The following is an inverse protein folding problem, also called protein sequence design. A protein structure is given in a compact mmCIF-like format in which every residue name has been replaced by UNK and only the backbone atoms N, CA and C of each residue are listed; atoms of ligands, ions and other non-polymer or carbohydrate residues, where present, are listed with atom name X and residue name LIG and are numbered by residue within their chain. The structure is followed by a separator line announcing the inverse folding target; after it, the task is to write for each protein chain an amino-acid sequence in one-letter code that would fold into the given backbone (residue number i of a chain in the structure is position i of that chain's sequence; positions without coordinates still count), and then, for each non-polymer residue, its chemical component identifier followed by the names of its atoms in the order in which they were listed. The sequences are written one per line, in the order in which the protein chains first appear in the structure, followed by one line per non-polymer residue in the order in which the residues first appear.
data_IF_961349710525
#
_entry.id   IF_961349710525
#
_cell.length_a   1.000
_cell.length_b   1.000
_cell.length_c   1.000
_cell.angle_alpha   90.00
_cell.angle_beta   90.00
_cell.angle_gamma   90.00
#
_symmetry.space_group_name_H-M   'P 1'
#
loop_
_entity.id
_entity.type
_entity.pdbx_description
1 polymer ?
#
# COMPACT_ATOMS: atom_id res chain seq x y z
N UNK A 1 7.82 -11.68 -20.62
CA UNK A 1 7.93 -12.90 -21.13
C UNK A 1 8.53 -14.34 -20.54
N UNK A 2 9.57 -13.87 -19.64
CA UNK A 2 10.04 -14.86 -18.14
C UNK A 2 9.43 -15.40 -17.51
N UNK A 3 7.91 -14.44 -17.31
CA UNK A 3 7.23 -14.66 -15.93
C UNK A 3 6.04 -15.74 -16.33
N UNK A 4 6.26 -15.98 -17.87
CA UNK A 4 5.04 -17.14 -18.08
C UNK A 4 5.78 -19.12 -17.75
N UNK A 5 7.09 -18.83 -17.93
CA UNK A 5 7.51 -19.77 -18.00
C UNK A 5 7.44 -20.59 -16.34
N UNK A 6 8.22 -19.83 -15.29
CA UNK A 6 8.47 -19.88 -13.98
C UNK A 6 7.00 -20.65 -13.50
N UNK A 7 6.03 -20.08 -13.95
CA UNK A 7 4.46 -20.43 -13.02
C UNK A 7 3.76 -21.56 -13.28
N UNK A 8 4.38 -22.35 -14.56
CA UNK A 8 3.99 -23.43 -14.76
C UNK A 8 5.39 -24.78 -14.28
N UNK A 9 5.99 -24.12 -14.17
CA UNK A 9 7.03 -25.13 -13.51
C UNK A 9 7.00 -24.81 -12.29
N UNK A 10 6.66 -23.96 -11.31
CA UNK A 10 6.79 -24.60 -10.19
C UNK A 10 4.89 -25.53 -9.54
N UNK A 11 3.87 -25.15 -10.39
CA UNK A 11 3.20 -25.97 -10.31
C UNK A 11 2.92 -27.21 -10.38
N UNK A 12 4.23 -27.72 -11.25
CA UNK A 12 4.29 -29.27 -10.89
C UNK A 12 5.79 -29.75 -10.36
N UNK A 13 6.26 -28.66 -9.30
CA UNK A 13 7.53 -29.60 -8.60
C UNK A 13 7.53 -29.98 -7.24
N UNK A 14 6.24 -28.88 -6.65
CA UNK A 14 6.39 -28.69 -5.06
C UNK A 14 4.85 -29.46 -4.22
N UNK A 15 4.07 -29.94 -5.05
CA UNK A 15 3.39 -30.55 -4.21
C UNK A 15 3.37 -31.91 -3.70
N UNK A 16 3.79 -31.54 -2.21
CA UNK A 16 3.79 -32.48 -1.16
C UNK A 16 2.15 -31.81 -0.47
N UNK A 17 1.69 -32.64 0.15
CA UNK A 17 0.51 -32.35 1.02
C UNK A 17 0.59 -30.99 1.65
N UNK A 18 -0.43 -30.16 1.97
CA UNK A 18 0.17 -29.46 3.50
C UNK A 18 0.12 -29.46 4.77
N UNK A 19 1.30 -29.17 5.45
CA UNK A 19 0.85 -29.02 6.98
C UNK A 19 0.58 -28.78 7.71
N UNK A 20 -0.36 -28.31 8.39
CA UNK A 20 -0.78 -27.62 9.36
C UNK A 20 -0.04 -26.90 10.32
N UNK A 21 0.21 -25.69 10.95
CA UNK A 21 0.47 -24.74 11.85
C UNK A 21 -0.12 -24.57 12.36
N UNK A 22 0.56 -24.76 13.79
CA UNK A 22 -0.61 -24.54 15.17
C UNK A 22 0.09 -23.30 15.67
N UNK A 23 -0.63 -22.56 15.85
CA UNK A 23 -0.50 -20.76 16.95
C UNK A 23 0.00 -21.01 18.03
N UNK A 24 1.10 -20.83 18.73
CA UNK A 24 0.98 -20.56 20.40
C UNK A 24 1.33 -19.10 20.34
N UNK A 25 -0.04 -18.80 20.89
CA UNK A 25 0.38 -17.66 22.02
C UNK A 25 1.53 -17.39 22.72
N UNK A 26 2.21 -16.43 22.79
CA UNK A 26 3.58 -15.77 23.88
C UNK A 26 2.35 -14.95 24.53
N UNK A 27 2.38 -15.13 25.61
CA UNK A 27 1.70 -13.83 26.75
C UNK A 27 3.05 -12.98 26.99
N UNK A 28 3.42 -11.25 27.51
CA UNK A 28 4.23 -10.55 27.44
C UNK A 28 3.63 -10.08 28.73
N UNK A 29 4.43 -9.50 29.99
CA UNK A 29 4.23 -9.06 31.00
C UNK A 29 4.24 -7.42 31.05
N UNK A 30 3.25 -7.34 31.80
CA UNK A 30 3.69 -5.50 32.04
C UNK A 30 4.38 -5.16 33.04
N UNK A 31 4.73 -3.88 32.88
CA UNK A 31 5.41 -2.51 34.19
C UNK A 31 5.22 -1.52 33.78
N UNK A 32 4.99 -0.69 34.95
CA UNK A 32 4.15 0.51 34.86
C UNK A 32 5.29 1.49 33.86
N UNK A 33 4.46 3.16 33.68
CA UNK A 33 4.92 4.17 33.36
C UNK A 33 4.76 5.27 34.22
N UNK A 34 5.51 6.41 34.19
CA UNK A 34 5.46 7.54 34.60
C UNK A 34 5.61 8.54 33.92
N UNK A 35 5.04 9.96 33.56
CA UNK A 35 4.97 10.59 32.51
C UNK A 35 5.40 11.76 32.55
N UNK A 36 6.51 12.12 31.47
CA UNK A 36 6.70 13.32 30.75
C UNK A 36 7.97 13.58 30.75
N UNK A 37 8.09 13.35 29.22
CA UNK A 37 9.21 14.52 28.21
C UNK A 37 9.50 14.26 27.03
N UNK A 38 9.46 15.46 26.25
CA UNK A 38 9.13 15.58 24.96
C UNK A 38 10.96 15.14 24.12
N UNK A 39 10.56 14.50 23.43
CA UNK A 39 11.60 14.52 22.15
C UNK A 39 10.75 13.87 20.95
N UNK A 40 11.18 14.45 19.79
CA UNK A 40 11.28 13.77 18.69
C UNK A 40 11.86 11.90 18.25
N UNK A 41 11.22 11.05 19.03
CA UNK A 41 11.85 9.60 19.22
C UNK A 41 11.83 9.18 17.51
N UNK A 42 12.86 9.40 17.04
CA UNK A 42 13.69 8.95 16.00
C UNK A 42 13.24 7.59 16.22
N UNK A 43 12.22 6.54 15.69
CA UNK A 43 11.86 5.19 15.72
C UNK A 43 13.03 4.13 15.46
N UNK A 44 13.22 3.56 16.62
CA UNK A 44 14.31 2.62 16.64
C UNK A 44 13.96 1.44 16.76
N UNK A 45 14.26 0.91 15.08
CA UNK A 45 13.28 -0.86 14.96
C UNK A 45 14.38 -0.89 14.46
N UNK A 46 14.76 -2.42 15.19
CA UNK A 46 15.41 -3.72 14.63
C UNK A 46 15.10 -4.08 13.55
N UNK A 47 15.36 -4.69 12.66
CA UNK A 47 15.24 -5.49 11.48
C UNK A 47 14.62 -6.48 11.93
N UNK A 48 13.92 -6.81 11.49
CA UNK A 48 13.29 -8.33 11.75
C UNK A 48 12.41 -8.44 13.31
N UNK A 49 12.05 -7.60 13.89
CA UNK A 49 11.10 -7.04 15.38
C UNK A 49 10.25 -6.31 15.02
N UNK A 50 9.27 -6.58 15.07
CA UNK A 50 7.85 -5.82 14.85
C UNK A 50 7.81 -4.09 15.63
N UNK A 51 8.79 -3.22 14.94
CA UNK A 51 8.45 -1.84 15.87
C UNK A 51 7.42 -1.40 15.18
N UNK A 52 6.37 -0.88 16.10
CA UNK A 52 5.42 -0.31 16.53
C UNK A 52 5.56 1.41 16.66
N UNK A 53 4.60 2.14 15.45
CA UNK A 53 4.06 3.40 15.73
C UNK A 53 4.30 3.36 17.21
N UNK A 54 4.84 4.52 18.36
CA UNK A 54 4.62 5.04 19.36
C UNK A 54 3.30 5.98 19.69
N UNK A 55 2.48 6.25 18.42
CA UNK A 55 1.13 7.10 18.52
C UNK A 55 -0.01 6.16 18.01
N UNK A 56 -0.85 6.59 18.28
CA UNK A 56 -2.11 6.09 16.96
C UNK A 56 -2.83 7.54 16.91
N UNK A 57 -3.09 7.73 15.37
CA UNK A 57 -3.70 8.24 14.58
C UNK A 57 -5.23 7.67 14.02
N UNK A 58 -5.71 8.59 13.36
CA UNK A 58 -6.76 8.14 12.50
C UNK A 58 -6.47 7.91 10.78
N UNK A 59 -5.56 8.64 10.49
CA UNK A 59 -4.75 8.19 8.86
C UNK A 59 -3.15 8.44 9.38
N UNK A 60 -3.17 7.43 8.73
CA UNK A 60 -1.60 7.06 8.84
C UNK A 60 -0.99 7.01 7.20
N UNK A 61 -0.20 8.50 6.53
CA UNK A 61 0.27 7.91 4.95
C UNK A 61 1.96 7.86 5.14
N UNK A 62 2.79 6.49 4.98
CA UNK A 62 3.81 6.10 4.53
C UNK A 62 4.04 6.34 3.21
N UNK A 63 5.06 7.62 2.66
CA UNK A 63 5.60 7.71 1.60
C UNK A 63 7.14 7.68 1.36
N UNK A 64 7.17 6.62 0.72
CA UNK A 64 8.53 5.81 -0.09
C UNK A 64 9.24 6.38 -0.62
N UNK A 65 10.26 6.52 -1.00
CA UNK A 65 11.11 7.87 -1.94
C UNK A 65 12.65 7.31 -1.25
N UNK A 66 13.51 7.66 -2.99
CA UNK A 66 14.83 7.37 -2.74
C UNK A 66 15.38 8.57 -3.53
N UNK A 67 15.62 8.72 -4.62
CA UNK A 67 16.20 9.95 -5.29
C UNK A 67 16.13 11.10 -5.87
N UNK A 68 14.60 10.93 -5.97
CA UNK A 68 13.90 11.53 -7.05
C UNK A 68 13.07 13.12 -5.30
N UNK A 69 14.32 13.98 -5.68
CA UNK A 69 13.21 15.21 -4.67
C UNK A 69 12.50 15.73 -5.21
N UNK A 70 12.00 15.91 -6.76
CA UNK A 70 11.43 17.31 -7.16
C UNK A 70 9.62 16.06 -7.26
N UNK A 71 9.69 15.00 -7.48
CA UNK A 71 8.82 13.36 -7.40
C UNK A 71 7.88 13.35 -5.89
N UNK A 72 9.06 13.79 -4.73
CA UNK A 72 8.51 13.67 -3.50
C UNK A 72 8.02 15.15 -2.89
N UNK A 73 8.34 16.39 -3.75
CA UNK A 73 8.01 17.23 -3.08
C UNK A 73 6.19 17.56 -3.78
N UNK A 74 6.30 17.16 -5.07
CA UNK A 74 4.91 17.01 -5.52
C UNK A 74 3.95 15.60 -5.03
N UNK A 75 4.16 15.08 -4.82
CA UNK A 75 3.45 14.07 -3.92
C UNK A 75 3.21 14.90 -2.65
N UNK A 76 4.14 15.41 -1.62
CA UNK A 76 4.01 16.06 -0.33
C UNK A 76 3.03 16.77 -0.70
N UNK A 77 2.86 18.13 -1.96
CA UNK A 77 2.15 19.09 -1.74
C UNK A 77 0.63 18.47 -2.20
N UNK A 78 0.46 17.09 -2.92
CA UNK A 78 -1.40 16.49 -3.24
C UNK A 78 -1.48 15.98 -1.56
N UNK A 79 -0.69 15.59 -0.65
CA UNK A 79 -1.12 14.67 0.40
C UNK A 79 -1.33 16.07 1.10
N UNK A 80 -0.75 17.26 1.38
CA UNK A 80 -1.19 18.57 1.77
C UNK A 80 -2.58 19.15 1.79
N UNK A 81 -3.40 18.40 0.75
CA UNK A 81 -4.71 18.92 0.23
C UNK A 81 -5.53 18.18 0.46
N UNK A 82 -5.44 16.82 1.22
CA UNK A 82 -6.21 15.95 1.83
C UNK A 82 -7.44 16.02 2.74
N UNK A 83 -8.66 16.29 2.74
CA UNK A 83 -10.01 16.72 3.73
C UNK A 83 -9.29 14.97 4.06
N UNK A 84 -9.06 15.49 5.59
CA UNK A 84 -8.99 14.52 6.42
C UNK A 84 -10.35 14.44 7.17
N UNK A 85 -11.86 15.10 6.86
CA UNK A 85 -12.90 15.16 7.33
C UNK A 85 -12.69 15.34 9.04
N UNK A 86 -11.69 15.77 9.27
CA UNK A 86 -11.62 16.03 10.41
C UNK A 86 -11.24 15.27 11.97
N UNK A 87 -10.33 13.88 10.93
CA UNK A 87 -9.69 13.12 12.20
C UNK A 87 -8.34 14.05 11.81
N UNK A 88 -7.69 13.28 12.76
CA UNK A 88 -5.67 13.14 12.73
C UNK A 88 -5.57 12.96 11.57
N UNK A 89 -4.51 13.31 10.89
CA UNK A 89 -3.60 12.69 9.93
C UNK A 89 -2.19 13.37 10.28
N UNK A 90 -0.83 11.57 9.72
CA UNK A 90 0.63 11.96 9.73
C UNK A 90 0.79 11.65 8.89
N UNK A 91 1.80 12.34 8.23
CA UNK A 91 3.08 11.67 7.50
C UNK A 91 4.14 11.31 7.71
N UNK A 92 4.31 9.80 7.27
CA UNK A 92 6.19 9.52 7.26
C UNK A 92 6.45 9.22 6.56
N UNK A 93 7.55 9.92 5.81
CA UNK A 93 8.27 10.36 4.86
C UNK A 93 9.52 8.79 5.06
N UNK A 94 9.51 7.47 4.27
CA UNK A 94 11.01 7.07 4.04
C UNK A 94 11.91 6.98 3.57
N UNK A 95 12.99 7.18 3.64
CA UNK A 95 13.94 7.71 2.50
C UNK A 95 15.26 6.36 2.46
N UNK A 96 15.22 6.32 1.26
CA UNK A 96 15.79 4.56 1.12
C UNK A 96 17.11 4.97 1.05
N UNK A 97 18.37 3.91 0.86
CA UNK A 97 20.08 4.62 0.47
C UNK A 97 20.07 4.01 -0.55
N UNK A 98 21.51 4.15 -1.61
CA UNK A 98 21.73 3.00 -2.60
C UNK A 98 22.59 2.32 -2.04
N UNK A 99 22.66 0.86 -3.19
CA UNK A 99 23.17 -0.14 -2.76
C UNK A 99 24.58 -0.24 -1.79
N UNK A 100 25.19 1.20 -2.30
CA UNK A 100 26.65 1.54 -1.51
C UNK A 100 26.55 2.15 -0.23
N UNK A 101 25.37 2.17 0.20
CA UNK A 101 24.89 2.92 0.89
C UNK A 101 24.65 4.55 1.02
N UNK A 102 24.51 5.44 -0.25
CA UNK A 102 24.25 6.43 -0.08
C UNK A 102 23.32 7.20 0.01
N UNK A 103 22.92 8.00 0.52
CA UNK A 103 21.75 8.91 0.43
C UNK A 103 21.42 10.30 -0.39
N UNK A 104 20.48 10.46 -1.24
CA UNK A 104 19.97 11.78 -1.70
C UNK A 104 19.90 13.25 -0.94
N UNK A 105 20.80 13.74 -0.76
CA UNK A 105 20.69 15.01 0.00
C UNK A 105 19.85 15.87 -0.24
N UNK A 106 19.17 15.56 -1.22
CA UNK A 106 18.21 17.14 -1.86
C UNK A 106 16.89 16.30 -1.69
N UNK A 107 16.40 14.96 -1.72
CA UNK A 107 15.49 14.20 -1.24
C UNK A 107 14.87 14.28 0.42
N UNK A 108 16.61 14.47 0.90
CA UNK A 108 16.19 14.84 2.75
C UNK A 108 15.85 16.04 2.64
N UNK A 109 16.25 16.94 1.95
CA UNK A 109 16.51 18.40 2.62
C UNK A 109 14.99 18.71 1.92
N UNK A 110 14.43 18.06 0.73
CA UNK A 110 12.70 17.99 0.45
C UNK A 110 12.04 18.01 1.52
N UNK A 111 12.46 16.71 1.95
CA UNK A 111 11.32 15.95 3.44
C UNK A 111 11.80 16.93 4.66
N UNK A 112 12.40 17.50 4.62
CA UNK A 112 12.79 18.31 6.36
C UNK A 112 12.24 19.42 6.05
N UNK A 113 12.34 20.21 4.86
CA UNK A 113 11.09 21.57 4.13
C UNK A 113 10.06 21.33 4.82
N UNK A 114 9.43 20.30 4.17
CA UNK A 114 8.06 19.61 4.31
C UNK A 114 7.19 19.75 5.88
N UNK A 115 8.91 19.01 6.55
CA UNK A 115 8.20 18.93 8.09
C UNK A 115 8.59 20.01 8.72
N UNK A 116 9.42 21.24 8.11
CA UNK A 116 9.76 22.88 9.09
C UNK A 116 8.29 23.69 9.07
N UNK A 117 7.47 23.14 7.50
CA UNK A 117 6.22 23.75 7.53
C UNK A 117 4.86 23.43 9.02
N UNK A 118 5.57 22.94 9.61
CA UNK A 118 4.63 22.12 10.58
C UNK A 118 3.68 21.60 10.53
N UNK A 119 3.64 20.56 9.59
CA UNK A 119 2.98 19.59 8.95
C UNK A 119 3.26 18.60 10.18
N UNK A 120 2.29 17.61 10.50
CA UNK A 120 2.86 16.27 11.61
C UNK A 120 3.15 15.28 10.63
N UNK A 121 4.48 15.08 10.82
CA UNK A 121 4.88 14.35 9.69
C UNK A 121 6.37 13.71 10.48
N UNK A 122 7.05 12.51 10.42
CA UNK A 122 8.16 11.98 10.43
C UNK A 122 9.36 12.05 9.22
N UNK A 123 10.43 12.28 9.43
CA UNK A 123 11.00 11.70 8.12
C UNK A 123 12.33 10.75 8.80
N UNK A 124 12.18 9.59 7.81
CA UNK A 124 12.74 8.88 8.18
C UNK A 124 13.95 8.29 6.94
N UNK A 125 15.60 8.59 7.15
CA UNK A 125 16.44 8.12 6.36
C UNK A 125 16.92 6.61 7.02
N UNK A 126 16.77 5.55 6.13
CA UNK A 126 16.98 4.32 6.22
C UNK A 126 18.52 3.79 6.34
N UNK A 127 18.70 3.03 8.02
CA UNK A 127 20.41 2.51 8.17
C UNK A 127 21.19 1.91 6.91
N UNK A 128 20.66 1.34 6.15
CA UNK A 128 20.97 0.47 4.81
C UNK A 128 20.31 0.77 3.59
N UNK A 129 20.47 -0.15 2.53
CA UNK A 129 19.42 -0.40 1.68
C UNK A 129 18.64 -0.95 2.15
N UNK A 130 17.01 -0.78 2.04
CA UNK A 130 15.71 -1.80 1.87
C UNK A 130 15.62 -2.03 0.30
N UNK A 131 16.20 -1.11 -0.41
CA UNK A 131 15.26 -1.45 -1.99
C UNK A 131 14.09 -1.57 -2.05
N UNK A 132 13.00 -1.81 -2.92
CA UNK A 132 11.47 -1.46 -3.08
C UNK A 132 10.89 -2.74 -2.42
N UNK A 133 10.98 -3.81 -2.09
CA UNK A 133 10.72 -4.81 -1.25
C UNK A 133 10.41 -4.76 0.32
N UNK A 134 11.95 -3.87 0.93
CA UNK A 134 11.82 -3.82 2.13
C UNK A 134 11.36 -2.41 2.37
N UNK A 135 11.02 -1.60 1.59
CA UNK A 135 10.42 -0.16 2.03
C UNK A 135 8.68 -0.59 1.71
N UNK A 136 8.38 -1.16 1.03
CA UNK A 136 6.63 -1.79 0.39
C UNK A 136 6.64 -3.12 2.34
N UNK A 137 7.34 -3.31 2.94
CA UNK A 137 7.33 -4.79 4.27
C UNK A 137 7.25 -3.52 5.45
N UNK A 138 8.16 -3.07 5.38
CA UNK A 138 8.95 -1.94 6.55
C UNK A 138 8.44 -0.88 6.68
N UNK A 139 7.59 -0.15 6.57
CA UNK A 139 7.09 1.13 6.70
C UNK A 139 5.75 1.29 7.14
N UNK A 140 5.15 0.62 6.89
CA UNK A 140 4.13 0.36 7.79
C UNK A 140 3.85 -0.66 8.95
N UNK A 141 3.87 0.10 10.50
CA UNK A 141 3.86 -0.49 11.21
C UNK A 141 2.84 -0.18 12.47
N UNK A 142 2.12 -0.11 12.50
CA UNK A 142 0.95 0.45 13.15
C UNK A 142 0.42 -0.60 14.62
N UNK A 143 0.55 0.11 15.43
CA UNK A 143 0.15 -1.50 16.40
C UNK A 143 -0.96 -2.08 16.85
N UNK A 144 -0.79 -3.33 17.61
CA UNK A 144 -1.75 -4.34 16.94
C UNK A 144 -3.17 -4.06 17.28
N UNK A 145 -4.10 -4.10 16.64
CA UNK A 145 -5.44 -3.94 17.01
C UNK A 145 -5.89 -2.29 16.89
N UNK A 146 -4.56 -1.85 16.07
CA UNK A 146 -5.02 -0.06 15.98
C UNK A 146 -6.89 -0.18 14.90
N UNK A 147 -6.85 0.94 14.94
CA UNK A 147 -8.15 1.36 13.63
C UNK A 147 -7.42 2.56 13.09
N UNK A 148 -6.23 2.73 12.99
CA UNK A 148 -5.19 3.80 11.82
C UNK A 148 -5.75 3.11 10.50
N UNK A 149 -6.25 4.21 9.61
CA UNK A 149 -6.08 3.58 7.78
C UNK A 149 -4.93 3.96 7.37
N UNK A 150 -3.99 3.14 7.30
CA UNK A 150 -2.58 3.16 6.55
C UNK A 150 -2.70 3.46 5.42
N UNK A 151 -2.23 4.43 4.37
CA UNK A 151 -1.60 4.42 3.22
C UNK A 151 -0.79 4.59 3.11
N UNK A 152 0.07 3.57 1.96
CA UNK A 152 1.12 3.51 1.12
C UNK A 152 1.14 4.35 -0.24
N UNK A 153 2.43 4.76 -0.31
CA UNK A 153 2.56 5.77 -1.78
C UNK A 153 4.00 6.22 -1.75
N UNK A 154 4.33 5.68 -3.27
CA UNK A 154 5.79 5.81 -3.49
C UNK A 154 5.56 7.81 -3.85
N UNK A 155 6.72 8.28 -4.14
CA UNK A 155 6.92 9.53 -4.56
C UNK A 155 6.56 10.01 -5.84
N UNK A 156 6.43 8.82 -6.56
CA UNK A 156 5.99 9.02 -8.09
C UNK A 156 3.90 9.16 -8.05
N UNK A 157 3.33 9.05 -7.13
CA UNK A 157 2.20 8.92 -6.68
C UNK A 157 1.64 10.30 -6.70
N UNK A 158 0.67 11.15 -7.29
CA UNK A 158 -0.21 12.17 -7.08
C UNK A 158 -1.62 11.23 -6.19
N UNK A 159 -2.35 12.33 -4.74
CA UNK A 159 -3.47 11.27 -4.49
C UNK A 159 -4.32 12.52 -4.42
N UNK A 160 -5.79 11.93 -4.77
CA UNK A 160 -6.84 12.56 -4.58
C UNK A 160 -7.31 13.90 -3.29
N UNK A 161 -7.59 15.14 -3.03
CA UNK A 161 -7.68 15.46 -1.87
C UNK A 161 -8.63 14.86 -0.84
N UNK A 162 -9.81 14.04 -2.00
CA UNK A 162 -10.91 13.12 -1.47
C UNK A 162 -10.44 11.29 -1.81
N UNK A 163 -9.20 11.24 -1.36
CA UNK A 163 -8.75 9.89 -1.35
C UNK A 163 -9.32 9.43 0.04
N UNK A 164 -9.03 10.17 1.06
CA UNK A 164 -8.92 9.59 2.73
C UNK A 164 -11.03 8.97 2.66
N UNK A 165 -11.70 9.98 2.33
CA UNK A 165 -13.23 9.97 2.76
C UNK A 165 -13.30 8.77 1.58
N UNK A 166 -13.11 8.43 1.10
CA UNK A 166 -13.34 7.19 0.02
C UNK A 166 -12.61 5.95 0.83
N UNK A 167 -11.58 5.78 1.80
CA UNK A 167 -10.82 4.70 1.97
C UNK A 167 -11.69 5.12 3.35
N UNK A 168 -12.11 5.80 4.14
CA UNK A 168 -12.72 5.33 5.28
C UNK A 168 -13.94 5.11 5.26
N UNK A 169 -14.71 4.87 4.41
CA UNK A 169 -15.93 4.74 4.16
C UNK A 169 -15.72 3.11 3.43
N UNK A 170 -14.70 2.36 2.60
CA UNK A 170 -14.45 0.83 2.46
C UNK A 170 -13.91 0.50 3.63
N UNK A 171 -13.21 1.05 4.36
CA UNK A 171 -13.05 0.06 5.64
C UNK A 171 -13.90 0.07 6.52
N UNK A 172 -15.06 0.99 6.60
CA UNK A 172 -15.80 1.13 7.12
C UNK A 172 -17.09 0.01 6.94
N UNK A 173 -16.85 -0.28 5.98
CA UNK A 173 -18.04 -1.39 5.29
C UNK A 173 -17.08 -2.91 4.91
N UNK A 174 -16.07 -3.05 5.03
CA UNK A 174 -15.35 -4.20 4.83
C UNK A 174 -14.29 -4.73 5.28
N UNK A 175 -13.58 -3.97 6.75
CA UNK A 175 -12.55 -4.42 8.09
C UNK A 175 -13.37 -5.45 8.58
N UNK A 176 -14.56 -5.60 8.73
CA UNK A 176 -14.93 -6.69 9.63
C UNK A 176 -14.65 -7.93 8.90
N UNK A 177 -14.18 -8.12 7.41
CA UNK A 177 -14.22 -9.17 6.84
C UNK A 177 -13.01 -10.15 6.65
N UNK A 178 -13.08 -11.38 6.76
CA UNK A 178 -11.64 -12.11 7.15
C UNK A 178 -11.08 -12.27 5.87
N UNK A 179 -11.38 -11.75 5.08
CA UNK A 179 -11.13 -12.02 3.50
C UNK A 179 -10.58 -10.91 2.79
N UNK A 180 -10.03 -9.95 3.34
CA UNK A 180 -9.66 -8.41 3.04
C UNK A 180 -8.11 -8.25 3.94
N UNK A 181 -7.71 -8.14 3.03
CA UNK A 181 -5.52 -7.70 2.86
C UNK A 181 -5.74 -6.25 2.87
N UNK A 182 -6.68 -5.70 2.37
CA UNK A 182 -6.49 -4.46 1.86
C UNK A 182 -6.99 -3.76 1.18
N UNK A 183 -6.99 -2.33 0.89
CA UNK A 183 -7.64 -1.43 -0.05
C UNK A 183 -6.81 -0.76 -1.04
N UNK A 184 -7.05 -0.49 -2.00
CA UNK A 184 -6.46 0.80 -3.37
C UNK A 184 -7.00 1.46 -3.78
N UNK A 185 -6.40 2.73 -4.16
CA UNK A 185 -6.67 4.10 -4.92
C UNK A 185 -6.40 3.58 -6.19
N UNK A 186 -5.78 2.65 -6.65
CA UNK A 186 -5.78 2.41 -8.19
C UNK A 186 -6.84 1.70 -8.90
N UNK A 187 -6.87 2.49 -9.75
CA UNK A 187 -8.10 2.30 -11.14
C UNK A 187 -7.20 2.10 -12.24
N UNK A 188 -5.89 2.58 -12.45
CA UNK A 188 -5.42 2.53 -13.76
C UNK A 188 -4.28 1.63 -14.21
N UNK A 189 -4.22 1.04 -15.20
CA UNK A 189 -3.30 0.12 -15.67
C UNK A 189 -3.21 -1.86 -14.93
N UNK A 190 -4.67 -1.63 -14.06
CA UNK A 190 -4.46 -2.65 -13.41
C UNK A 190 -4.92 -3.74 -14.49
N UNK A 191 -4.39 -4.63 -14.76
CA UNK A 191 -4.48 -5.87 -15.75
C UNK A 191 -4.15 -7.24 -15.12
N UNK A 192 -5.32 -8.55 -16.14
CA UNK A 192 -5.22 -9.93 -14.76
C UNK A 192 -3.89 -10.09 -15.47
N UNK A 193 -3.19 -10.76 -14.49
CA UNK A 193 -2.12 -12.32 -14.31
C UNK A 193 -2.44 -13.31 -14.89
N UNK A 194 -1.67 -13.20 -16.19
CA UNK A 194 -1.67 -14.39 -17.38
C UNK A 194 -2.70 -13.99 -18.78
N UNK A 195 -1.89 -14.16 -19.55
CA UNK A 195 -2.25 -13.82 -21.23
C UNK A 195 -1.82 -12.47 -21.55
N UNK A 196 -2.79 -12.15 -22.47
CA UNK A 196 -2.57 -10.36 -22.79
C UNK A 196 -3.11 -9.53 -21.66
N UNK A 197 -2.11 -8.29 -21.77
CA UNK A 197 -3.18 -7.34 -21.17
C UNK A 197 -4.38 -7.17 -21.59
N UNK A 198 -5.13 -7.06 -20.48
CA UNK A 198 -6.91 -6.71 -20.49
C UNK A 198 -6.95 -5.19 -19.14
N UNK A 199 -7.70 -5.06 -19.29
CA UNK A 199 -7.69 -3.38 -18.06
C UNK A 199 -8.57 -4.35 -17.38
N UNK A 200 -8.74 -4.03 -15.98
CA UNK A 200 -9.62 -4.77 -14.74
C UNK A 200 -10.28 -3.64 -14.35
N UNK A 201 -11.64 -4.20 -14.56
CA UNK A 201 -13.06 -3.48 -14.19
C UNK A 201 -14.24 -4.22 -13.86
N UNK A 202 -14.71 -4.01 -12.75
CA UNK A 202 -16.55 -4.45 -12.64
C UNK A 202 -17.40 -4.11 -13.59
N UNK A 203 -18.55 -4.57 -13.76
CA UNK A 203 -19.83 -3.69 -14.49
C UNK A 203 -19.70 -2.38 -13.77
N UNK A 204 -20.66 -2.06 -14.98
CA UNK A 204 -20.57 -0.26 -14.33
C UNK A 204 -21.57 -0.13 -13.17
N UNK A 205 -22.09 -1.40 -12.61
CA UNK A 205 -23.65 -1.21 -11.48
C UNK A 205 -22.76 -0.97 -10.20
N UNK A 206 -21.34 -1.93 -10.31
CA UNK A 206 -20.11 -2.14 -9.20
C UNK A 206 -19.58 -0.70 -8.53
N UNK A 207 -19.72 0.27 -7.77
CA UNK A 207 -18.44 1.04 -6.94
C UNK A 207 -16.91 0.63 -6.96
N UNK A 208 -17.36 -0.76 -6.73
CA UNK A 208 -15.87 -1.18 -6.15
C UNK A 208 -16.04 -2.90 -6.65
N UNK A 209 -14.60 -3.52 -6.74
CA UNK A 209 -14.49 -4.52 -6.46
C UNK A 209 -13.69 -5.36 -5.92
N UNK A 210 -13.26 -6.67 -5.43
CA UNK A 210 -12.72 -7.61 -5.15
C UNK A 210 -11.33 -8.12 -5.81
N UNK A 211 -10.36 -8.16 -5.77
CA UNK A 211 -8.74 -8.76 -6.69
C UNK A 211 -7.77 -9.27 -5.78
N UNK A 212 -7.57 -10.37 -5.93
CA UNK A 212 -6.18 -10.68 -4.89
C UNK A 212 -4.69 -10.04 -5.13
N UNK A 213 -4.51 -9.53 -6.47
CA UNK A 213 -3.41 -8.67 -6.28
C UNK A 213 -3.39 -7.34 -6.13
N UNK A 214 -2.88 -6.98 -5.25
CA UNK A 214 -2.77 -5.56 -4.42
C UNK A 214 -2.29 -4.58 -5.30
N UNK A 215 -2.89 -3.00 -5.63
CA UNK A 215 -2.39 -1.76 -6.37
C UNK A 215 -1.69 -1.30 -5.72
N UNK A 216 -0.46 -1.11 -6.54
CA UNK A 216 0.76 -0.17 -6.03
C UNK A 216 0.60 1.15 -5.83
N UNK A 217 -0.24 1.81 -6.59
CA UNK A 217 -0.51 3.15 -7.06
C UNK A 217 -1.54 3.67 -5.61
N UNK A 218 -1.01 3.54 -4.21
CA UNK A 218 -1.63 4.08 -3.14
C UNK A 218 -2.87 2.82 -2.76
N UNK A 219 -1.62 2.04 -1.71
CA UNK A 219 -2.35 0.51 -1.03
C UNK A 219 -2.47 1.42 0.15
N UNK A 220 -3.67 0.88 0.79
CA UNK A 220 -3.88 0.66 1.80
C UNK A 220 -4.22 -0.62 2.85
N UNK A 221 -3.43 -0.85 3.87
CA UNK A 221 -3.35 -2.32 4.03
C UNK A 221 -4.42 -2.35 5.47
N UNK A 222 -5.11 -3.58 5.19
CA UNK A 222 -5.64 -4.00 6.61
C UNK A 222 -4.96 -3.86 7.27
N UNK A 223 -5.71 -3.27 8.88
CA UNK A 223 -4.47 -2.62 10.31
C UNK A 223 -4.30 -4.62 10.76
N UNK A 224 -5.16 -5.90 10.45
CA UNK A 224 -4.86 -6.80 11.08
C UNK A 224 -4.00 -7.90 10.17
N UNK A 225 -3.88 -7.16 9.04
CA UNK A 225 -3.49 -8.41 7.79
C UNK A 225 -1.56 -7.82 7.74
N UNK A 226 -0.62 -8.48 8.80
CA UNK A 226 0.63 -8.36 8.79
C UNK A 226 1.20 -9.70 8.25
N UNK A 227 0.39 -10.28 8.22
CA UNK A 227 0.49 -11.85 7.84
C UNK A 227 1.57 -12.16 6.08
N UNK A 228 1.19 -11.40 5.06
CA UNK A 228 2.02 -11.27 3.75
C UNK A 228 3.30 -10.59 4.63
N UNK A 229 3.31 -9.57 5.21
CA UNK A 229 5.07 -8.82 5.47
C UNK A 229 5.76 -10.21 6.31
N UNK A 230 4.94 -10.86 7.25
CA UNK A 230 5.49 -11.76 7.92
C UNK A 230 5.68 -13.12 7.29
N UNK A 231 4.88 -13.22 6.37
CA UNK A 231 5.17 -14.46 5.63
C UNK A 231 6.23 -14.32 5.12
N UNK A 232 6.37 -13.29 3.93
CA UNK A 232 7.49 -12.95 3.19
C UNK A 232 9.03 -12.45 4.26
N UNK A 233 9.15 -12.10 5.57
CA UNK A 233 10.19 -11.75 5.97
C UNK A 233 10.93 -13.53 6.47
N UNK A 234 10.20 -14.27 6.37
CA UNK A 234 10.20 -16.12 6.69
C UNK A 234 11.44 -16.71 5.64
N UNK A 235 10.91 -15.72 4.24
CA UNK A 235 11.60 -16.38 2.86
C UNK A 235 12.75 -15.02 3.09
N UNK A 236 12.83 -14.19 3.21
CA UNK A 236 14.34 -13.33 3.49
C UNK A 236 14.96 -13.69 4.60
N UNK A 237 15.01 -14.37 5.59
CA UNK A 237 15.53 -15.27 6.30
C UNK A 237 16.23 -16.52 5.87
N UNK A 238 15.53 -16.79 4.85
CA UNK A 238 16.02 -18.33 4.29
C UNK A 238 16.55 -18.00 2.97
N UNK A 239 17.04 -16.26 2.54
CA UNK A 239 17.61 -16.12 1.30
C UNK A 239 16.73 -16.80 -0.13
N UNK A 240 15.69 -16.67 0.43
CA UNK A 240 14.38 -17.24 -1.20
C UNK A 240 13.94 -16.34 -1.50
N UNK A 241 13.73 -15.27 -1.52
CA UNK A 241 13.38 -13.89 -1.72
C UNK A 241 13.17 -13.04 -3.00
N UNK A 242 13.99 -13.76 -3.89
CA UNK A 242 14.73 -13.31 -5.57
C UNK A 242 12.76 -12.57 -6.56
N UNK A 243 13.68 -11.62 -7.22
CA UNK A 243 12.34 -10.87 -7.91
C UNK A 243 11.05 -10.39 -7.56
N UNK A 244 10.81 -11.68 -6.90
CA UNK A 244 9.67 -11.87 -6.81
C UNK A 244 7.91 -11.16 -6.10
N UNK A 245 8.29 -10.20 -4.96
CA UNK A 245 7.73 -9.79 -3.87
C UNK A 245 6.50 -9.89 -4.44
N UNK A 246 6.16 -9.19 -5.32
CA UNK A 246 4.38 -9.29 -5.92
C UNK A 246 3.63 -10.57 -6.19
N UNK A 247 4.61 -11.69 -6.62
CA UNK A 247 4.07 -12.82 -7.27
C UNK A 247 4.13 -13.78 -6.01
N UNK A 248 5.02 -13.43 -4.82
CA UNK A 248 4.39 -14.08 -3.43
C UNK A 248 3.41 -13.65 -2.94
N UNK A 249 3.02 -11.97 -2.82
CA UNK A 249 2.22 -11.78 -2.38
C UNK A 249 0.90 -12.26 -2.93
N UNK A 250 0.88 -12.65 -4.71
CA UNK A 250 -0.45 -13.06 -5.22
C UNK A 250 -0.62 -13.99 -5.07
N UNK A 251 0.50 -14.95 -4.56
CA UNK A 251 0.41 -16.98 -4.17
C UNK A 251 -0.23 -16.37 -3.01
N UNK A 252 0.15 -15.72 -1.91
CA UNK A 252 0.02 -15.82 -0.55
C UNK A 252 -1.49 -15.66 -0.78
N UNK A 253 -1.96 -14.69 -1.32
CA UNK A 253 -3.89 -13.74 -1.17
C UNK A 253 -4.05 -15.20 -1.79
N UNK A 254 -3.82 -15.73 -3.34
CA UNK A 254 -4.56 -16.87 -3.50
C UNK A 254 -4.82 -18.02 -2.37
N UNK A 255 -4.04 -18.37 -1.89
CA UNK A 255 -3.64 -19.80 -0.80
C UNK A 255 -4.41 -19.16 0.30
N UNK A 256 -4.67 -17.97 0.73
CA UNK A 256 -5.28 -17.99 1.39
C UNK A 256 -6.48 -16.72 1.66
N UNK A 257 -6.85 -17.39 0.48
CA UNK A 257 -8.49 -16.62 -0.23
C UNK A 257 -8.58 -14.69 0.23
N UNK A 258 -7.46 -13.96 0.13
CA UNK A 258 -7.39 -13.24 0.54
C UNK A 258 -7.67 -11.85 -0.69
N UNK A 259 -8.56 -11.15 -0.83
CA UNK A 259 -8.53 -9.93 -1.66
C UNK A 259 -8.24 -8.46 -1.01
N UNK A 260 -7.66 -7.77 -2.34
CA UNK A 260 -7.94 -5.98 -1.97
C UNK A 260 -8.98 -5.47 -2.99
N UNK A 261 -9.33 -4.35 -1.91
CA UNK A 261 -10.59 -3.68 -2.65
C UNK A 261 -10.29 -2.53 -3.10
N UNK A 262 -10.74 -2.71 -4.94
CA UNK A 262 -10.25 -1.79 -5.76
C UNK A 262 -11.53 -0.80 -5.93
N UNK A 263 -11.50 0.20 -6.04
CA UNK A 263 -11.83 1.35 -6.64
C UNK A 263 -12.67 1.31 -7.85
N UNK A 264 -13.58 1.07 -8.40
CA UNK A 264 -14.24 1.12 -9.91
C UNK A 264 -14.89 2.34 -10.37
N UNK A 265 -14.77 3.28 -9.78
CA UNK A 265 -15.47 4.76 -10.04
C UNK A 265 -15.74 5.42 -11.74
N UNK A 266 -14.15 4.72 -12.04
CA UNK A 266 -13.69 5.55 -13.97
C UNK A 266 -15.13 4.68 -14.63
N UNK A 267 -15.51 3.42 -14.11
CA UNK A 267 -16.52 2.74 -14.91
C UNK A 267 -17.46 3.19 -14.51
N UNK A 268 -18.23 2.95 -13.35
CA UNK A 268 -19.37 3.27 -13.02
C UNK A 268 -19.64 4.76 -12.87
N UNK A 269 -19.23 5.90 -13.01
CA UNK A 269 -19.35 6.76 -13.74
C UNK A 269 -19.51 7.15 -14.96
N UNK A 270 -18.87 6.45 -15.70
CA UNK A 270 -17.84 7.09 -17.09
C UNK A 270 -17.32 8.63 -17.34
N UNK A 271 -16.94 8.80 -16.05
CA UNK A 271 -15.83 10.07 -15.90
C UNK A 271 -14.04 9.99 -15.80
N UNK A 272 -13.49 10.41 -16.86
CA UNK A 272 -12.31 10.58 -16.29
C UNK A 272 -11.63 11.20 -15.34
N UNK A 273 -12.43 11.94 -14.40
CA UNK A 273 -12.22 13.09 -13.31
C UNK A 273 -12.27 12.41 -11.96
N UNK A 274 -12.68 11.40 -12.07
CA UNK A 274 -12.71 10.34 -10.28
C UNK A 274 -11.75 9.58 -9.87
N UNK A 275 -10.39 9.71 -10.11
CA UNK A 275 -9.17 9.07 -9.70
C UNK A 275 -9.11 9.16 -8.81
N UNK A 276 -8.43 8.65 -7.72
CA UNK A 276 -7.88 8.54 -6.29
C UNK A 276 -6.65 8.41 -6.16
N UNK A 277 -6.16 8.09 -6.92
CA UNK A 277 -4.34 8.34 -7.42
C UNK A 277 -3.85 8.28 -8.58
N UNK A 278 -2.99 8.72 -8.81
CA UNK A 278 -2.21 8.87 -10.07
C UNK A 278 -0.88 8.68 -10.15
N UNK A 279 -0.46 7.68 -10.99
CA UNK A 279 1.35 6.97 -11.04
C UNK A 279 1.62 8.18 -11.91
N UNK A 280 2.52 8.65 -11.99
CA UNK A 280 3.61 10.25 -12.84
C UNK A 280 4.10 9.23 -13.99
N UNK A 281 4.48 7.79 -13.75
CA UNK A 281 5.46 7.08 -14.50
C UNK A 281 6.57 7.78 -14.74
N UNK A 282 7.28 8.47 -13.78
CA UNK A 282 8.51 9.16 -14.00
C UNK A 282 9.67 7.91 -13.99
N UNK A 283 10.28 8.46 -14.76
CA UNK A 283 11.89 7.10 -14.91
C UNK A 283 12.35 6.78 -13.37
N UNK A 284 12.88 5.48 -13.09
CA UNK A 284 12.98 4.69 -12.14
C UNK A 284 12.79 3.23 -12.36
N UNK A 285 12.97 2.43 -11.39
CA UNK A 285 13.01 0.73 -11.68
C UNK A 285 11.81 0.39 -12.48
N UNK A 286 11.13 0.80 -12.78
CA UNK A 286 9.66 0.26 -13.57
C UNK A 286 9.80 1.00 -14.95
N UNK A 287 9.90 2.25 -14.74
CA UNK A 287 9.50 3.12 -16.24
C UNK A 287 10.71 3.98 -16.58
N UNK A 288 10.98 3.70 -18.18
CA UNK A 288 12.12 4.28 -18.61
C UNK A 288 11.87 5.78 -19.32
N UNK A 289 10.70 5.86 -19.55
CA UNK A 289 10.44 6.85 -20.53
C UNK A 289 10.49 8.11 -19.59
N UNK A 290 11.28 9.14 -20.63
CA UNK A 290 10.92 10.69 -19.85
C UNK A 290 10.11 11.67 -20.02
N UNK A 291 9.16 10.98 -20.68
CA UNK A 291 7.85 11.74 -20.47
C UNK A 291 7.04 11.75 -18.72
N UNK A 292 7.05 12.85 -18.49
CA UNK A 292 6.30 13.13 -16.97
C UNK A 292 4.76 13.46 -17.36
N UNK A 293 3.88 11.98 -17.23
CA UNK A 293 2.61 12.31 -17.55
C UNK A 293 1.75 13.07 -16.75
N UNK A 294 1.47 14.41 -17.51
CA UNK A 294 0.46 15.64 -16.40
C UNK A 294 -1.01 15.13 -16.13
N UNK A 295 -1.18 15.42 -14.70
CA UNK A 295 -2.15 14.87 -14.36
C UNK A 295 -2.95 15.37 -13.05
N UNK A 296 -3.20 16.44 -12.91
CA UNK A 296 -3.99 16.96 -12.25
C UNK A 296 -5.52 17.08 -12.43
N UNK A 297 -6.03 16.80 -13.48
CA UNK A 297 -7.11 17.21 -13.99
C UNK A 297 -7.68 15.38 -13.94
N UNK A 298 -7.51 15.02 -13.81
CA UNK A 298 -7.90 13.60 -13.95
C UNK A 298 -8.37 12.94 -12.26
N UNK A 299 -7.88 13.71 -11.28
CA UNK A 299 -7.74 13.65 -9.75
C UNK A 299 -9.48 14.05 -9.66
N UNK A 300 -10.51 13.36 -8.56
CA UNK A 300 -11.38 13.45 -7.70
C UNK A 300 -11.19 14.69 -7.40
N UNK A 301 -11.67 15.58 -7.41
CA UNK A 301 -11.79 17.33 -6.71
C UNK A 301 -13.44 17.45 -6.13
N UNK A 302 -14.72 16.94 -6.93
CA UNK A 302 -15.78 16.77 -6.43
C UNK A 302 -16.52 15.88 -5.76
N UNK A 303 -17.22 15.52 -4.77
CA UNK A 303 -17.79 14.47 -3.93
C UNK A 303 -19.46 14.54 -4.50
N UNK A 304 -19.20 12.85 -4.47
CA UNK A 304 -20.89 12.38 -4.54
C UNK A 304 -20.88 11.33 -3.83
N UNK A 305 -22.16 11.16 -2.81
CA UNK A 305 -22.53 10.06 -1.88
C UNK A 305 -22.69 8.48 -2.67
N UNK A 306 -23.20 8.55 -4.02
CA UNK A 306 -23.08 7.41 -5.01
C UNK A 306 -21.66 6.70 -5.06
N UNK A 307 -20.81 7.62 -4.61
CA UNK A 307 -19.29 6.67 -4.84
C UNK A 307 -18.62 5.71 -3.31
N UNK A 308 -19.72 5.76 -2.71
CA UNK A 308 -19.33 4.98 -1.28
C UNK A 308 -20.76 4.09 -1.64
N UNK A 309 -21.51 3.87 -1.94
CA UNK A 309 -22.59 3.30 -2.31
C UNK A 309 -22.14 1.71 -2.36
N UNK A 310 -21.76 1.31 -1.72
CA UNK A 310 -21.04 -0.08 -1.33
C UNK A 310 -21.77 -1.32 -1.24
N UNK A 311 -21.52 -2.41 -1.82
CA UNK A 311 -22.36 -3.34 -1.93
C UNK A 311 -21.80 -4.47 -0.73
N UNK A 312 -22.84 -5.09 0.10
CA UNK A 312 -22.09 -6.06 1.20
C UNK A 312 -21.40 -7.09 0.52
N UNK A 313 -22.14 -7.33 -0.71
CA UNK A 313 -21.56 -8.59 -1.85
C UNK A 313 -20.97 -8.12 -3.18
N UNK A 314 -19.78 -7.81 -3.29
CA UNK A 314 -19.36 -7.44 -4.44
C UNK A 314 -18.92 -8.81 -5.43
N UNK A 315 -18.51 -8.00 -6.67
CA UNK A 315 -17.63 -9.55 -7.49
C UNK A 315 -16.25 -9.20 -7.22
N UNK A 316 -15.83 -10.51 -7.52
CA UNK A 316 -14.60 -10.88 -6.93
C UNK A 316 -13.63 -11.90 -7.75
N UNK A 317 -12.69 -11.48 -8.43
CA UNK A 317 -11.72 -11.63 -9.31
C UNK A 317 -10.84 -12.94 -9.15
N UNK A 318 -10.85 -13.88 -9.75
CA UNK A 318 -9.05 -14.93 -9.74
C UNK A 318 -8.17 -14.01 -9.93
N UNK A 319 -7.11 -14.43 -10.17
CA UNK A 319 -5.55 -13.57 -10.25
C UNK A 319 -5.88 -13.35 -11.92
N UNK A 320 -6.46 -14.27 -12.38
CA UNK A 320 -6.45 -14.38 -13.86
C UNK A 320 -7.05 -13.53 -14.34
N UNK A 321 -8.22 -13.09 -14.05
CA UNK A 321 -9.45 -12.29 -14.20
C UNK A 321 -11.11 -12.80 -14.62
N UNK A 322 -11.04 -13.79 -14.00
CA UNK A 322 -12.16 -14.84 -14.15
C UNK A 322 -13.03 -14.27 -13.28
N UNK A 323 -14.29 -14.28 -13.25
CA UNK A 323 -15.18 -13.89 -12.36
C UNK A 323 -15.40 -15.16 -10.97
N UNK A 324 -14.67 -15.18 -9.79
CA UNK A 324 -15.32 -16.23 -9.37
C UNK A 324 -16.81 -16.74 -8.70
N UNK A 325 -17.65 -15.56 -7.81
CA UNK A 325 -18.93 -15.74 -7.76
C UNK A 325 -19.37 -13.81 -7.31
N UNK A 326 -20.70 -13.66 -7.14
CA UNK A 326 -20.96 -12.44 -6.42
C UNK A 326 -21.25 -13.13 -4.81
N UNK A 327 -20.00 -12.80 -4.13
CA UNK A 327 -19.97 -13.92 -3.00
C UNK A 327 -20.87 -12.60 -1.86
#
# INVERSE_FOLDING_TARGET
MACLILFYIFHTSLFGEPHKISATVLRSNNAGSDPKANASATLACMVGVPCEYSDEVDFRVMVMTYDRPQSLEKCLSFLENIDTMGDTMRIEIWIDRSSEGEVNEETVKVAERFRLKGNDCGVHVRERNAGITGQWTDTWRPQLGTKEIGLIVEDDVDVSPLAYRWLKAAHKTYDKRSDIQGYTLQMQNVNFFGGKMRPMFAPKNETVYMYPVLGTWGFSPHPKTDLPTRWYKGFEKRHQEASMWEMWHIYYSYIKDLYCVYCNLKVHTGKGNVLLSWNRKEKGLHFDNKQVVKSTADLLSRWNDSFVVFPRKTIQFFYNGTIYRRA
#
